data_IF_639674162958
#
_entry.id   IF_639674162958
#
_cell.length_a   1.000
_cell.length_b   1.000
_cell.length_c   1.000
_cell.angle_alpha   90.00
_cell.angle_beta   90.00
_cell.angle_gamma   90.00
#
_symmetry.space_group_name_H-M   'P 1'
#
loop_
_entity.id
_entity.type
_entity.pdbx_description
1 polymer ?
#
# COMPACT_ATOMS: atom_id res chain seq x y z
N UNK A 1 -1.56 -6.00 -19.94
CA UNK A 1 -0.58 -4.64 -20.16
C UNK A 1 0.01 -4.86 -18.80
N UNK A 2 0.54 -4.52 -18.39
CA UNK A 2 1.56 -4.16 -17.00
C UNK A 2 1.44 -2.58 -17.08
N UNK A 3 0.51 -2.02 -16.51
CA UNK A 3 0.75 -0.59 -16.21
C UNK A 3 1.71 0.17 -15.65
N UNK A 4 2.43 1.34 -16.69
CA UNK A 4 3.61 1.42 -16.67
C UNK A 4 3.74 2.44 -15.47
N UNK A 5 4.74 2.82 -15.23
CA UNK A 5 5.07 4.26 -13.63
C UNK A 5 4.11 5.53 -13.91
N UNK A 6 4.15 5.76 -14.99
CA UNK A 6 3.68 6.81 -15.21
C UNK A 6 2.02 7.00 -15.11
N UNK A 7 1.63 5.78 -15.39
CA UNK A 7 0.06 5.71 -14.96
C UNK A 7 -0.72 5.94 -14.07
N UNK A 8 0.56 5.26 -12.60
CA UNK A 8 0.30 5.10 -11.50
C UNK A 8 0.37 6.30 -10.74
N UNK A 9 1.18 7.29 -11.34
CA UNK A 9 1.60 8.66 -10.94
C UNK A 9 0.29 9.68 -11.14
N UNK A 10 -0.26 9.42 -12.26
CA UNK A 10 -1.23 10.23 -13.09
C UNK A 10 -2.66 10.33 -12.71
N UNK A 11 -2.87 8.47 -12.51
CA UNK A 11 -3.79 7.95 -11.44
C UNK A 11 -3.93 8.67 -9.93
N UNK A 12 -2.63 8.59 -9.23
CA UNK A 12 -2.91 9.38 -7.99
C UNK A 12 -2.86 10.95 -7.81
N UNK A 13 -2.44 11.54 -8.84
CA UNK A 13 -2.27 13.19 -9.06
C UNK A 13 -3.95 12.92 -9.28
N UNK A 14 -5.03 12.36 -10.00
CA UNK A 14 -6.42 12.80 -10.33
C UNK A 14 -7.23 12.28 -9.36
N UNK A 15 -6.92 11.31 -8.52
CA UNK A 15 -7.53 11.32 -6.88
C UNK A 15 -7.16 12.21 -6.27
N UNK A 16 -6.67 13.34 -6.48
CA UNK A 16 -5.65 14.39 -5.53
C UNK A 16 -4.53 14.24 -4.97
N UNK A 17 -3.93 13.11 -4.52
CA UNK A 17 -2.86 13.08 -3.96
C UNK A 17 -1.61 14.17 -4.59
N UNK A 18 -1.26 15.32 -3.68
CA UNK A 18 -0.56 15.90 -3.64
C UNK A 18 0.90 16.03 -4.05
N UNK A 19 1.48 14.87 -3.63
CA UNK A 19 3.07 14.56 -4.60
C UNK A 19 2.95 14.46 -6.40
N UNK A 20 1.46 14.06 -6.66
CA UNK A 20 1.53 14.33 -8.03
C UNK A 20 0.44 15.18 -8.69
N UNK A 21 0.05 16.10 -7.96
CA UNK A 21 -1.22 17.11 -8.45
C UNK A 21 -1.04 17.44 -9.40
N UNK A 22 0.39 18.09 -9.73
CA UNK A 22 0.82 18.59 -10.88
C UNK A 22 0.77 17.94 -12.65
N UNK A 23 0.12 16.29 -12.45
CA UNK A 23 0.03 15.41 -13.57
C UNK A 23 -1.54 15.69 -13.96
N UNK A 24 -2.08 16.41 -15.23
CA UNK A 24 -2.99 15.98 -15.72
C UNK A 24 -3.41 14.74 -16.16
N UNK A 25 -4.78 14.51 -15.55
CA UNK A 25 -5.47 13.55 -16.20
C UNK A 25 -6.99 13.53 -16.44
N UNK A 26 -7.46 13.02 -17.22
CA UNK A 26 -9.11 12.73 -17.27
C UNK A 26 -9.69 11.43 -17.03
N UNK A 27 -9.35 10.45 -16.99
CA UNK A 27 -9.32 9.39 -16.04
C UNK A 27 -10.03 9.19 -14.40
N UNK A 28 -11.41 9.01 -14.70
CA UNK A 28 -11.82 8.99 -13.24
C UNK A 28 -11.47 7.61 -13.06
N UNK A 29 -10.81 7.41 -11.99
CA UNK A 29 -10.24 6.50 -11.48
C UNK A 29 -10.96 5.74 -9.99
N UNK A 30 -11.14 4.41 -10.41
CA UNK A 30 -11.73 3.74 -8.49
C UNK A 30 -10.41 3.69 -7.46
N UNK A 31 -10.53 4.55 -6.64
CA UNK A 31 -9.45 3.86 -5.71
C UNK A 31 -9.15 2.56 -4.91
N UNK A 32 -9.38 1.82 -4.89
CA UNK A 32 -9.74 0.23 -4.77
C UNK A 32 -8.97 -0.27 -6.23
N UNK A 33 -9.38 -0.19 -7.13
CA UNK A 33 -8.68 -0.82 -8.50
C UNK A 33 -7.70 -0.06 -8.51
N UNK A 34 -7.24 1.24 -8.33
CA UNK A 34 -6.25 1.58 -8.55
C UNK A 34 -4.96 0.75 -7.69
N UNK A 35 -5.26 0.87 -6.10
CA UNK A 35 -4.33 0.21 -4.80
C UNK A 35 -4.24 -1.46 -5.29
N UNK A 36 -5.48 -2.11 -5.70
CA UNK A 36 -5.03 -3.32 -6.54
C UNK A 36 -4.52 -3.48 -7.40
N UNK A 37 -4.24 -2.78 -8.66
CA UNK A 37 -3.35 -2.61 -9.52
C UNK A 37 -1.48 -2.29 -9.33
N UNK A 38 -1.44 -1.67 -8.25
CA UNK A 38 -0.42 -0.78 -7.79
C UNK A 38 -0.35 -2.36 -6.55
N UNK A 39 -0.71 -2.37 -5.97
CA UNK A 39 -0.18 -4.33 -5.22
C UNK A 39 -0.07 -5.33 -5.81
N UNK A 40 -0.53 -5.45 -7.26
CA UNK A 40 -0.16 -6.01 -7.99
C UNK A 40 0.98 -6.44 -8.84
N UNK A 41 1.62 -5.03 -8.86
CA UNK A 41 2.83 -4.66 -9.66
C UNK A 41 3.77 -5.49 -9.08
N UNK A 42 4.97 -5.97 -9.67
CA UNK A 42 5.74 -6.46 -9.06
C UNK A 42 7.21 -5.69 -8.94
N UNK A 43 6.89 -4.31 -9.14
CA UNK A 43 7.89 -3.40 -9.40
C UNK A 43 7.18 -2.04 -9.74
N UNK A 44 7.16 -1.43 -8.15
CA UNK A 44 6.46 0.66 -8.40
C UNK A 44 8.05 0.96 -8.53
N UNK A 45 7.70 2.50 -8.94
CA UNK A 45 8.57 3.63 -8.20
C UNK A 45 8.20 3.63 -6.40
N UNK A 46 9.56 4.18 -5.79
CA UNK A 46 9.67 4.25 -4.26
C UNK A 46 8.65 5.56 -3.98
N UNK A 47 8.35 6.71 -4.48
CA UNK A 47 6.88 7.66 -4.27
C UNK A 47 6.11 7.15 -4.98
N UNK A 48 5.56 6.45 -5.88
CA UNK A 48 4.23 5.72 -6.05
C UNK A 48 4.08 4.33 -4.96
N UNK A 49 4.96 3.79 -4.11
CA UNK A 49 4.75 2.98 -3.26
C UNK A 49 4.43 3.53 -1.66
N UNK A 50 5.01 4.98 -1.80
CA UNK A 50 4.84 5.32 -0.30
C UNK A 50 3.41 6.40 -0.85
N UNK A 51 3.10 6.06 -1.88
CA UNK A 51 1.75 7.11 -1.63
C UNK A 51 0.64 5.83 -1.45
N UNK A 52 0.91 4.60 -1.70
CA UNK A 52 -0.30 3.64 -1.41
C UNK A 52 -1.34 4.14 -0.14
N UNK A 53 -0.50 3.60 0.88
CA UNK A 53 -1.23 4.27 1.83
C UNK A 53 -2.09 5.23 2.37
N UNK A 54 -1.83 6.30 1.20
CA UNK A 54 -2.72 7.66 1.05
C UNK A 54 -4.11 7.34 0.81
N UNK A 55 -4.55 5.71 -0.25
CA UNK A 55 -5.90 5.95 -0.60
C UNK A 55 -6.57 5.19 0.39
N UNK A 56 -6.20 4.41 1.13
CA UNK A 56 -7.41 3.67 2.21
C UNK A 56 -7.44 4.88 3.42
N UNK A 57 -6.88 5.85 3.69
CA UNK A 57 -6.36 6.99 4.35
C UNK A 57 -8.23 8.24 3.49
N UNK A 58 -7.82 8.71 2.91
CA UNK A 58 -8.37 9.42 1.78
C UNK A 58 -9.68 8.97 1.45
N UNK A 59 -10.03 7.74 1.39
CA UNK A 59 -10.96 7.05 0.94
C UNK A 59 -11.10 5.83 1.69
N UNK A 60 -11.59 5.68 2.60
CA UNK A 60 -11.86 4.71 3.93
C UNK A 60 -12.99 3.68 3.51
N UNK A 61 -14.31 4.71 2.78
CA UNK A 61 -15.47 3.84 1.96
C UNK A 61 -14.91 3.49 0.90
N UNK A 62 -13.90 3.04 0.50
CA UNK A 62 -13.52 2.53 -1.01
C UNK A 62 -14.32 1.02 -1.00
N UNK A 63 -14.69 0.34 -2.00
CA UNK A 63 -14.97 -1.09 -2.06
C UNK A 63 -13.75 -2.32 -1.33
N UNK A 64 -13.72 -2.28 0.15
CA UNK A 64 -13.16 -3.05 0.90
C UNK A 64 -13.25 -4.89 0.53
N UNK A 65 -14.50 -4.91 0.32
CA UNK A 65 -14.88 -6.75 0.27
C UNK A 65 -14.44 -7.12 -0.69
N UNK A 66 -14.44 -5.81 -2.28
CA UNK A 66 -14.04 -6.41 -3.54
C UNK A 66 -12.39 -6.65 -3.57
N UNK A 67 -12.30 -5.26 -3.11
CA UNK A 67 -10.29 -5.53 -3.03
C UNK A 67 -9.71 -6.52 -1.99
N UNK A 68 -10.25 -6.59 -0.93
CA UNK A 68 -10.17 -8.16 -0.17
C UNK A 68 -9.97 -9.28 -1.10
N UNK A 69 -10.81 -9.35 -1.82
CA UNK A 69 -11.52 -10.74 -2.45
C UNK A 69 -10.73 -10.93 -3.48
N UNK A 70 -10.33 -9.71 -4.48
CA UNK A 70 -9.22 -9.72 -5.37
C UNK A 70 -7.61 -10.12 -4.56
N UNK A 71 -7.49 -8.84 -3.97
CA UNK A 71 -5.61 -9.06 -3.48
C UNK A 71 -5.78 -10.60 -2.59
N UNK A 72 -6.98 -11.43 -2.02
CA UNK A 72 -6.57 -13.03 -1.63
C UNK A 72 -6.49 -13.85 -2.94
N UNK A 73 -7.15 -14.08 -4.23
CA UNK A 73 -7.17 -14.28 -5.40
C UNK A 73 -5.96 -14.40 -6.08
N UNK A 74 -5.03 -13.01 -5.53
CA UNK A 74 -3.79 -12.74 -6.43
C UNK A 74 -2.57 -12.93 -5.63
N UNK A 75 -2.83 -13.72 -4.64
CA UNK A 75 -1.67 -13.99 -3.23
C UNK A 75 -1.09 -12.09 -3.33
N UNK A 76 -1.69 -10.84 -2.83
CA UNK A 76 -1.64 -9.73 -2.61
C UNK A 76 -2.13 -9.25 -1.45
N UNK A 77 -2.66 -10.21 -0.19
CA UNK A 77 -3.22 -9.77 0.95
C UNK A 77 -2.35 -9.26 1.80
N UNK A 78 -1.25 -9.91 2.11
CA UNK A 78 -0.31 -9.31 3.11
C UNK A 78 0.38 -8.03 2.69
N UNK A 79 0.21 -7.75 0.89
CA UNK A 79 0.76 -6.39 0.65
C UNK A 79 -0.54 -5.46 1.13
N UNK A 80 -1.51 -5.72 1.16
CA UNK A 80 -3.05 -5.06 1.46
C UNK A 80 -3.27 -4.86 2.68
N UNK A 81 -2.86 -5.87 3.64
CA UNK A 81 -2.81 -5.44 4.96
C UNK A 81 -1.99 -4.30 5.33
N UNK A 82 -0.70 -4.93 4.98
CA UNK A 82 0.38 -3.95 5.25
C UNK A 82 0.35 -2.13 4.81
N UNK A 83 -0.29 -1.97 3.55
CA UNK A 83 -0.65 -0.77 3.34
C UNK A 83 -1.79 -0.15 4.16
N UNK A 84 -2.81 -1.08 4.75
CA UNK A 84 -4.05 -0.51 5.73
C UNK A 84 -3.54 -0.03 6.54
N UNK A 85 -2.07 -1.25 7.22
CA UNK A 85 -1.36 -0.81 8.97
C UNK A 85 -0.48 0.27 8.62
N UNK A 86 -0.28 0.74 7.25
CA UNK A 86 0.66 2.24 7.08
C UNK A 86 -0.13 3.49 7.74
N UNK A 87 -1.59 3.29 6.67
CA UNK A 87 -2.39 4.27 7.13
C UNK A 87 -2.80 4.40 7.91
N UNK A 88 -3.35 3.27 8.87
CA UNK A 88 -3.82 3.30 9.92
C UNK A 88 -2.62 3.63 11.18
N UNK A 89 -1.52 3.74 11.11
CA UNK A 89 -0.33 4.27 11.93
C UNK A 89 0.00 5.71 11.81
N UNK A 90 -0.74 6.21 10.68
CA UNK A 90 -0.58 7.83 9.83
C UNK A 90 -1.32 8.48 10.79
N UNK A 91 -2.96 7.50 10.40
CA UNK A 91 -4.26 8.04 10.87
C UNK A 91 -4.01 8.14 12.69
N UNK A 92 -3.08 7.59 13.16
CA UNK A 92 -3.22 7.59 15.02
C UNK A 92 -2.29 8.62 15.23
N UNK A 93 -1.28 8.79 14.50
CA UNK A 93 -0.68 9.70 14.71
C UNK A 93 -0.63 11.42 14.24
N UNK A 94 -1.90 11.71 13.82
CA UNK A 94 -2.86 12.49 13.45
C UNK A 94 -3.92 12.45 14.51
N UNK A 95 -4.04 11.79 14.94
CA UNK A 95 -4.99 11.53 16.14
C UNK A 95 -6.54 11.58 15.30
N UNK A 96 -6.40 10.85 14.59
CA UNK A 96 -8.26 10.31 13.99
C UNK A 96 -8.46 8.99 13.85
N UNK A 97 -8.31 8.64 15.46
CA UNK A 97 -8.81 7.34 16.00
C UNK A 97 -9.54 6.49 15.25
N UNK A 98 -10.67 6.90 15.43
CA UNK A 98 -11.44 6.04 14.18
C UNK A 98 -11.21 5.68 13.21
N UNK A 99 -10.41 6.31 12.35
CA UNK A 99 -9.87 5.86 10.73
C UNK A 99 -9.25 4.74 11.46
N UNK A 100 -8.21 5.49 12.30
CA UNK A 100 -7.08 4.03 12.93
C UNK A 100 -7.51 2.61 12.54
N UNK A 101 -8.88 2.43 13.87
CA UNK A 101 -9.27 1.42 14.30
C UNK A 101 -9.52 1.09 12.87
N UNK A 102 -10.81 1.56 12.12
CA UNK A 102 -11.33 0.76 11.01
C UNK A 102 -10.42 0.79 10.46
N UNK A 103 -9.56 0.78 9.87
CA UNK A 103 -8.20 0.52 8.85
C UNK A 103 -7.26 -0.30 9.46
N UNK A 104 -7.41 -0.70 10.86
CA UNK A 104 -6.65 -1.85 11.85
C UNK A 104 -7.15 -2.96 11.76
N UNK A 105 -8.75 -2.96 11.72
CA UNK A 105 -10.18 -3.83 11.32
C UNK A 105 -9.58 -4.56 10.12
N UNK A 106 -9.76 -3.58 8.69
CA UNK A 106 -9.78 -4.15 7.31
C UNK A 106 -8.42 -4.75 7.81
N UNK A 107 -7.53 -4.46 7.68
CA UNK A 107 -6.04 -5.51 8.10
C UNK A 107 -6.03 -6.73 8.72
N UNK A 108 -6.81 -6.76 10.22
CA UNK A 108 -7.40 -7.71 10.99
C UNK A 108 -8.10 -9.14 10.20
N UNK A 109 -8.99 -8.82 9.08
CA UNK A 109 -9.90 -9.25 8.78
C UNK A 109 -9.17 -10.36 7.31
N UNK A 110 -7.78 -9.78 7.17
CA UNK A 110 -6.70 -10.58 6.11
C UNK A 110 -5.85 -11.63 6.89
N UNK A 111 -5.87 -11.77 8.28
CA UNK A 111 -4.99 -12.39 9.44
C UNK A 111 -5.28 -13.71 8.92
N UNK A 112 -6.51 -14.39 8.99
CA UNK A 112 -6.42 -15.89 8.53
C UNK A 112 -6.14 -16.57 7.33
N UNK A 113 -5.96 -15.31 6.22
CA UNK A 113 -5.43 -15.51 5.22
C UNK A 113 -3.57 -15.01 4.90
N UNK A 114 -3.25 -14.78 5.87
CA UNK A 114 -1.63 -14.41 5.84
C UNK A 114 -0.84 -15.18 5.56
N UNK A 115 -0.14 -14.64 4.54
CA UNK A 115 0.68 -15.67 3.81
C UNK A 115 2.13 -15.94 4.23
N UNK A 116 2.36 -17.32 4.42
CA UNK A 116 3.92 -17.88 4.82
C UNK A 116 4.93 -17.16 3.70
N UNK A 117 4.55 -17.26 2.33
CA UNK A 117 5.89 -16.86 1.34
C UNK A 117 6.22 -15.29 1.55
N UNK A 118 7.15 -14.78 1.78
CA UNK A 118 8.43 -14.01 1.45
C UNK A 118 7.95 -12.98 0.22
N UNK A 119 7.47 -11.43 0.49
CA UNK A 119 7.24 -11.30 -0.75
C UNK A 119 7.74 -9.69 -0.09
N UNK A 120 7.60 -8.56 -1.72
CA UNK A 120 8.04 -7.52 -1.19
C UNK A 120 6.80 -6.23 -2.02
N UNK A 121 7.09 -5.42 -1.19
CA UNK A 121 6.29 -3.88 -0.89
C UNK A 121 6.23 -3.70 -2.63
N UNK A 122 5.74 -4.10 -3.46
CA UNK A 122 6.31 -4.19 -5.14
C UNK A 122 7.62 -3.69 -5.79
N UNK A 123 8.69 -4.37 -5.20
CA UNK A 123 9.79 -4.19 -5.03
C UNK A 123 11.05 -5.17 -5.48
N UNK A 124 10.29 -6.24 -6.36
CA UNK A 124 11.12 -7.60 -6.52
C UNK A 124 12.13 -7.38 -7.29
N UNK A 125 12.49 -6.15 -7.96
CA UNK A 125 14.12 -5.62 -8.74
C UNK A 125 14.67 -5.47 -7.68
N UNK A 126 14.64 -5.91 -6.07
CA UNK A 126 15.69 -4.95 -5.12
C UNK A 126 17.20 -6.54 -5.68
N UNK A 127 18.56 -6.36 -5.20
CA UNK A 127 19.37 -6.74 -4.97
C UNK A 127 19.59 -8.10 -4.19
N UNK A 128 20.24 -9.02 -4.06
CA UNK A 128 19.90 -9.79 -2.93
C UNK A 128 21.03 -9.28 -2.07
N UNK A 129 21.97 -8.65 -1.80
CA UNK A 129 22.08 -7.44 -0.56
C UNK A 129 21.14 -6.67 -0.08
N UNK A 130 20.45 -6.16 -0.82
CA UNK A 130 19.48 -5.41 -0.14
C UNK A 130 18.12 -6.41 0.62
N UNK A 131 17.98 -7.43 -0.23
CA UNK A 131 17.02 -8.73 0.49
C UNK A 131 17.54 -8.90 1.88
N UNK A 132 18.67 -9.54 1.70
CA UNK A 132 19.61 -9.76 3.20
C UNK A 132 19.65 -8.48 4.21
N UNK A 133 19.71 -7.46 3.43
CA UNK A 133 19.49 -6.32 4.57
C UNK A 133 18.25 -6.15 5.44
N UNK A 134 17.41 -6.26 4.20
CA UNK A 134 15.38 -5.54 4.61
C UNK A 134 15.21 -7.11 5.43
N UNK A 135 15.20 -8.44 5.46
CA UNK A 135 15.27 -9.50 6.37
C UNK A 135 15.84 -8.90 7.93
N UNK A 136 17.09 -8.61 7.86
CA UNK A 136 17.04 -8.11 9.54
C UNK A 136 16.66 -6.38 9.99
N UNK A 137 16.18 -5.57 9.05
CA UNK A 137 15.95 -4.26 9.04
C UNK A 137 14.56 -3.94 9.30
N UNK A 138 13.80 -4.78 8.29
CA UNK A 138 12.43 -4.45 8.40
C UNK A 138 12.10 -4.02 9.39
N UNK A 139 10.67 -3.60 9.44
CA UNK A 139 9.82 -3.54 10.74
C UNK A 139 9.31 -4.53 11.58
N UNK A 140 8.85 -4.37 12.40
CA UNK A 140 8.08 -5.91 13.29
C UNK A 140 6.78 -6.23 12.20
N UNK A 141 6.24 -4.68 12.04
CA UNK A 141 4.56 -5.18 11.01
C UNK A 141 4.82 -5.70 9.85
N UNK A 142 6.08 -5.15 8.81
CA UNK A 142 6.50 -5.78 7.49
C UNK A 142 7.02 -7.05 7.92
N UNK A 143 7.60 -7.96 8.95
CA UNK A 143 8.06 -8.93 9.53
C UNK A 143 6.90 -9.95 9.92
N UNK A 144 5.78 -9.53 10.34
CA UNK A 144 4.41 -10.14 10.63
C UNK A 144 3.53 -10.62 9.36
N UNK A 145 3.95 -9.59 8.36
CA UNK A 145 2.98 -9.52 6.95
C UNK A 145 3.91 -10.39 6.02
N UNK A 146 5.40 -11.09 6.02
CA UNK A 146 6.53 -11.59 5.49
C UNK A 146 6.94 -10.87 4.72
N UNK A 147 7.14 -9.36 4.31
CA UNK A 147 7.26 -8.34 3.43
C UNK A 147 8.68 -7.82 3.63
N UNK A 148 9.28 -8.02 2.47
CA UNK A 148 10.65 -7.25 2.37
C UNK A 148 10.24 -5.21 2.19
N UNK A 149 10.41 -5.13 3.37
CA UNK A 149 10.28 -3.46 3.44
C UNK A 149 10.73 -2.97 4.72
N UNK A 150 11.40 -1.40 4.51
CA UNK A 150 11.46 -0.79 6.10
C UNK A 150 10.66 0.66 5.76
N UNK A 151 9.77 0.63 4.76
CA UNK A 151 8.64 1.49 4.86
C UNK A 151 8.30 1.38 6.10
N UNK A 152 7.88 3.05 6.61
CA UNK A 152 6.92 3.20 8.18
C UNK A 152 6.59 4.25 7.73
N UNK A 153 5.28 4.38 8.91
CA UNK A 153 4.58 5.72 8.95
C UNK A 153 5.25 6.91 9.27
N UNK A 154 6.55 7.30 9.33
CA UNK A 154 7.28 7.86 9.35
C UNK A 154 7.76 8.78 8.71
N UNK A 155 7.85 7.38 7.41
CA UNK A 155 8.70 8.19 6.05
C UNK A 155 7.65 8.85 5.15
N UNK A 156 6.22 8.70 5.93
CA UNK A 156 4.75 9.05 4.73
C UNK A 156 4.28 10.55 5.85
N UNK A 157 5.01 11.02 6.47
CA UNK A 157 4.76 12.14 7.10
C UNK A 157 4.00 13.78 6.39
N UNK A 158 5.23 13.65 5.13
CA UNK A 158 4.76 14.62 4.55
C UNK A 158 4.08 14.52 3.21
N UNK A 159 3.17 13.12 3.26
CA UNK A 159 2.64 12.51 1.80
C UNK A 159 1.01 12.93 2.39
N UNK A 160 0.43 13.17 3.66
CA UNK A 160 -0.78 13.16 4.64
C UNK A 160 -1.51 14.62 5.25
#
# INVERSE_FOLDING_TARGET
MKAGEEFFKRALGELGYPGFAYLESQQLLNPAELLLLALDSENLDARVTEALPWLPFHFPEMNWNWLTSESKSRDRQNRLAYVALLASDVAQKRGETQLSEKLRSRAAALECSRLANEDTLAKSSMSQAERKWLRTHRTPLAAHWNLLTDLKAEDLQHVF
#
